data_IF_857998639259
#
_entry.id   IF_857998639259
#
_cell.length_a   1.000
_cell.length_b   1.000
_cell.length_c   1.000
_cell.angle_alpha   90.00
_cell.angle_beta   90.00
_cell.angle_gamma   90.00
#
_symmetry.space_group_name_H-M   'P 1'
#
loop_
_entity.id
_entity.type
_entity.pdbx_description
1 polymer ?
#
# COMPACT_ATOMS: atom_id res chain seq x y z
N UNK A 1 -3.99 26.87 -13.90
CA UNK A 1 -4.72 25.84 -14.92
C UNK A 1 -6.63 25.62 -13.92
N UNK A 2 -7.52 26.16 -14.82
CA UNK A 2 -8.28 26.71 -14.66
C UNK A 2 -9.47 24.83 -14.73
N UNK A 3 -9.56 24.62 -13.00
CA UNK A 3 -9.79 23.24 -12.86
C UNK A 3 -11.49 23.33 -13.05
N UNK A 4 -11.62 22.42 -14.10
CA UNK A 4 -13.01 22.02 -15.12
C UNK A 4 -13.75 20.77 -14.10
N UNK A 5 -15.12 20.78 -14.17
CA UNK A 5 -15.87 19.57 -12.84
C UNK A 5 -15.96 18.24 -14.45
N UNK A 6 -15.25 17.28 -14.12
CA UNK A 6 -15.87 15.87 -14.70
C UNK A 6 -17.03 15.57 -14.66
N UNK A 7 -17.90 15.64 -15.98
CA UNK A 7 -19.40 15.29 -16.07
C UNK A 7 -19.10 14.13 -16.12
N UNK A 8 -19.65 12.91 -15.17
CA UNK A 8 -20.03 11.68 -15.67
C UNK A 8 -21.23 10.87 -14.65
N UNK A 9 -22.01 9.91 -15.21
CA UNK A 9 -23.06 9.47 -14.66
C UNK A 9 -22.60 8.97 -13.19
N UNK A 10 -23.32 9.13 -12.34
CA UNK A 10 -23.31 8.22 -10.82
C UNK A 10 -24.49 7.35 -10.83
N UNK A 11 -24.19 5.90 -10.70
CA UNK A 11 -24.68 5.27 -10.90
C UNK A 11 -24.10 3.98 -9.88
N UNK A 12 -24.80 3.14 -8.99
CA UNK A 12 -24.94 2.42 -8.01
C UNK A 12 -25.96 1.02 -8.58
N UNK A 13 -25.62 0.13 -7.76
CA UNK A 13 -26.64 -1.07 -7.95
C UNK A 13 -26.83 -1.49 -9.38
N UNK A 14 -28.32 -1.93 -9.38
CA UNK A 14 -28.84 -2.67 -11.09
C UNK A 14 -28.67 -1.15 -12.29
N UNK A 15 -28.77 0.07 -11.89
CA UNK A 15 -28.31 0.80 -13.24
C UNK A 15 -27.02 1.11 -13.35
N UNK A 16 -26.17 1.08 -12.52
CA UNK A 16 -24.50 0.24 -12.91
C UNK A 16 -24.49 -0.52 -13.73
N UNK A 17 -25.13 -1.81 -12.94
CA UNK A 17 -24.63 -3.36 -13.93
C UNK A 17 -25.63 -2.90 -15.30
N UNK A 18 -26.94 -2.53 -15.98
CA UNK A 18 -27.50 -2.49 -16.62
C UNK A 18 -26.72 -1.12 -17.82
N UNK A 19 -26.23 0.00 -17.06
CA UNK A 19 -25.01 0.80 -17.86
C UNK A 19 -24.04 0.27 -18.11
N UNK A 20 -23.28 -0.66 -17.50
CA UNK A 20 -22.22 -1.14 -18.00
C UNK A 20 -21.92 -2.68 -19.66
N UNK A 21 -23.46 -3.04 -18.86
CA UNK A 21 -24.03 -4.09 -19.59
C UNK A 21 -24.05 -3.44 -21.47
N UNK A 22 -24.77 -1.58 -21.14
CA UNK A 22 -24.77 -1.16 -22.22
C UNK A 22 -23.73 -0.59 -23.31
N UNK A 23 -22.47 -0.12 -22.12
CA UNK A 23 -21.25 0.75 -22.82
C UNK A 23 -20.66 -0.75 -23.56
N UNK A 24 -20.93 -2.17 -23.59
CA UNK A 24 -20.25 -3.06 -23.99
C UNK A 24 -20.58 -3.46 -25.15
N UNK A 25 -22.35 -3.04 -25.50
CA UNK A 25 -23.01 -3.08 -26.92
C UNK A 25 -22.52 -2.19 -28.40
N UNK A 26 -21.71 -3.15 -29.34
CA UNK A 26 -21.33 -2.26 -30.56
C UNK A 26 -21.96 -1.14 -30.99
N UNK A 27 -21.67 -0.07 -31.25
CA UNK A 27 -22.11 0.68 -31.84
C UNK A 27 -22.92 1.86 -30.72
N UNK A 28 -23.67 0.94 -30.26
CA UNK A 28 -24.28 2.06 -29.00
C UNK A 28 -23.54 2.63 -27.68
N UNK A 29 -22.58 1.41 -27.43
CA UNK A 29 -21.72 1.96 -26.54
C UNK A 29 -20.69 2.48 -26.34
N UNK A 30 -20.11 2.59 -27.90
CA UNK A 30 -19.62 3.72 -28.62
C UNK A 30 -19.30 5.23 -28.91
N UNK A 31 -21.13 5.22 -29.37
CA UNK A 31 -21.60 6.36 -28.90
C UNK A 31 -21.80 7.04 -27.65
N UNK A 32 -22.19 6.47 -26.71
CA UNK A 32 -22.23 7.07 -25.30
C UNK A 32 -20.97 7.11 -24.18
N UNK A 33 -19.72 6.37 -25.24
CA UNK A 33 -18.40 6.73 -24.36
C UNK A 33 -17.96 8.08 -25.37
N UNK A 34 -18.18 8.06 -26.76
CA UNK A 34 -17.74 9.64 -27.48
C UNK A 34 -18.55 11.12 -26.57
N UNK A 35 -20.11 10.56 -26.38
CA UNK A 35 -20.52 11.43 -25.58
C UNK A 35 -19.88 12.02 -24.01
N UNK A 36 -19.28 11.09 -23.56
CA UNK A 36 -19.06 11.15 -22.25
C UNK A 36 -17.33 11.98 -22.57
N UNK A 37 -16.63 11.21 -23.41
CA UNK A 37 -15.33 12.10 -23.82
C UNK A 37 -15.30 13.30 -24.22
N UNK A 38 -16.44 13.78 -25.38
CA UNK A 38 -16.84 14.98 -25.26
C UNK A 38 -16.98 15.93 -24.54
N UNK A 39 -18.32 15.50 -23.38
CA UNK A 39 -18.47 16.91 -22.87
C UNK A 39 -17.34 16.70 -21.53
N UNK A 40 -16.14 16.07 -21.66
CA UNK A 40 -15.48 16.17 -20.63
C UNK A 40 -14.34 16.43 -21.53
N UNK A 41 -13.94 16.92 -22.77
CA UNK A 41 -12.80 17.70 -23.16
C UNK A 41 -11.90 16.86 -23.19
N UNK A 42 -12.02 15.35 -23.53
CA UNK A 42 -11.02 14.59 -23.82
C UNK A 42 -10.12 14.83 -25.12
N UNK A 43 -10.95 16.03 -26.47
CA UNK A 43 -10.59 16.21 -27.36
C UNK A 43 -9.55 17.26 -27.01
N UNK A 44 -9.19 17.85 -26.02
CA UNK A 44 -8.56 18.91 -25.86
C UNK A 44 -7.02 18.36 -25.81
N UNK A 45 -6.98 17.20 -25.02
CA UNK A 45 -5.20 16.29 -24.78
C UNK A 45 -5.12 16.01 -26.31
N UNK A 46 -5.90 16.02 -27.37
CA UNK A 46 -5.08 15.57 -28.71
C UNK A 46 -5.18 16.32 -29.48
N UNK A 47 -5.98 17.59 -29.10
CA UNK A 47 -5.79 19.08 -30.09
C UNK A 47 -4.66 19.85 -29.25
N UNK A 48 -4.02 19.70 -27.73
CA UNK A 48 -2.86 20.24 -27.35
C UNK A 48 -1.72 19.35 -28.07
N UNK A 49 -1.90 17.96 -28.00
CA UNK A 49 -0.44 17.28 -28.43
C UNK A 49 -0.07 17.32 -29.75
N UNK A 50 -1.11 17.79 -30.64
CA UNK A 50 -1.09 18.66 -32.01
C UNK A 50 -0.26 19.84 -32.68
N UNK A 51 -0.62 20.44 -31.54
CA UNK A 51 0.12 21.95 -30.91
C UNK A 51 1.99 21.90 -30.44
N UNK A 52 1.90 20.67 -30.40
CA UNK A 52 2.89 20.58 -29.57
C UNK A 52 4.14 19.53 -30.64
N UNK A 53 4.56 20.57 -31.83
CA UNK A 53 5.41 20.01 -33.11
C UNK A 53 6.86 19.25 -32.84
N UNK A 54 7.55 20.16 -31.72
CA UNK A 54 8.93 19.54 -31.67
C UNK A 54 9.43 19.64 -30.37
N UNK A 55 8.28 18.78 -29.38
CA UNK A 55 8.59 18.32 -28.27
C UNK A 55 8.58 16.79 -28.03
N UNK A 56 9.53 15.80 -28.04
CA UNK A 56 9.87 15.02 -27.72
C UNK A 56 8.69 14.12 -26.74
N UNK A 57 8.27 13.12 -26.90
CA UNK A 57 7.23 12.68 -25.80
C UNK A 57 8.20 11.72 -24.81
N UNK A 58 7.71 12.15 -23.40
CA UNK A 58 8.91 11.97 -22.36
C UNK A 58 7.95 10.47 -21.66
N UNK A 59 9.11 8.94 -21.95
CA UNK A 59 7.62 8.18 -21.49
C UNK A 59 7.75 7.85 -20.08
N UNK A 60 8.82 8.36 -19.38
CA UNK A 60 8.63 8.09 -18.19
C UNK A 60 9.30 9.12 -16.96
N UNK A 61 9.27 9.57 -15.86
CA UNK A 61 9.74 10.92 -15.46
C UNK A 61 10.91 11.18 -15.64
N UNK A 62 11.36 12.31 -15.85
CA UNK A 62 13.16 12.50 -16.38
C UNK A 62 13.17 13.84 -15.51
N UNK A 63 14.22 13.40 -13.94
CA UNK A 63 14.21 14.75 -13.39
C UNK A 63 15.71 14.21 -12.65
N UNK A 64 16.99 14.67 -13.49
CA UNK A 64 17.69 14.24 -12.57
C UNK A 64 18.15 15.28 -11.58
N UNK A 65 18.59 14.53 -10.03
CA UNK A 65 19.17 15.77 -9.18
C UNK A 65 20.09 16.78 -9.75
N UNK A 66 20.48 17.87 -8.78
CA UNK A 66 21.24 19.17 -9.27
C UNK A 66 22.26 18.07 -8.29
N UNK A 67 24.02 18.62 -8.84
CA UNK A 67 25.10 18.46 -8.24
C UNK A 67 24.65 18.07 -6.75
N UNK A 68 24.54 19.79 -6.21
CA UNK A 68 24.21 19.72 -5.24
C UNK A 68 23.37 18.90 -4.06
N UNK A 69 21.85 18.53 -4.90
CA UNK A 69 21.12 17.58 -3.82
C UNK A 69 21.73 16.25 -4.32
N UNK A 70 22.33 15.79 -4.70
CA UNK A 70 23.18 14.43 -4.59
C UNK A 70 24.22 14.29 -4.10
N UNK A 71 24.76 15.29 -3.52
CA UNK A 71 25.85 15.88 -2.88
C UNK A 71 25.39 15.37 -1.31
N UNK A 72 24.22 16.23 -1.01
CA UNK A 72 23.58 16.29 0.16
C UNK A 72 23.04 14.97 0.39
N UNK A 73 22.21 14.43 -0.57
CA UNK A 73 21.59 12.98 -0.42
C UNK A 73 22.54 12.04 -0.43
N UNK A 74 23.83 11.84 -0.47
CA UNK A 74 24.88 10.96 -0.12
C UNK A 74 25.71 10.75 1.18
N UNK A 75 25.34 12.58 2.00
CA UNK A 75 26.15 12.43 2.70
C UNK A 75 24.87 11.97 3.77
N UNK A 76 23.54 12.20 3.55
CA UNK A 76 22.35 11.50 4.47
C UNK A 76 22.69 10.02 4.05
N UNK A 77 22.63 9.63 3.23
CA UNK A 77 22.96 8.42 2.80
C UNK A 77 23.93 7.78 3.70
N UNK A 78 24.98 8.14 3.67
CA UNK A 78 26.25 7.45 4.56
C UNK A 78 26.43 7.41 6.00
N UNK A 79 24.97 8.60 6.87
CA UNK A 79 24.61 8.60 8.20
C UNK A 79 23.81 8.35 8.51
N UNK A 80 23.05 7.37 7.42
CA UNK A 80 21.76 6.73 8.04
C UNK A 80 22.07 5.19 8.41
N UNK A 81 20.98 5.20 9.76
CA UNK A 81 21.32 4.12 10.73
C UNK A 81 19.49 3.40 10.57
N UNK A 82 19.22 2.72 10.09
CA UNK A 82 17.83 1.93 10.86
C UNK A 82 17.64 1.64 11.85
N UNK A 83 18.62 1.58 12.46
CA UNK A 83 18.59 1.36 14.18
C UNK A 83 18.25 2.62 15.22
N UNK A 84 19.11 3.85 14.40
CA UNK A 84 18.70 4.94 15.26
C UNK A 84 17.29 5.81 14.79
N UNK A 85 16.80 5.13 13.10
CA UNK A 85 15.44 5.95 12.69
C UNK A 85 14.55 4.78 13.86
N UNK A 86 14.84 4.09 14.26
CA UNK A 86 13.72 2.78 14.93
C UNK A 86 13.65 3.26 16.25
N UNK A 87 14.72 4.14 16.98
CA UNK A 87 14.81 4.41 18.19
C UNK A 87 14.61 5.91 18.17
N UNK A 88 14.22 6.44 17.06
CA UNK A 88 14.03 8.06 17.20
C UNK A 88 12.67 7.88 17.73
N UNK A 89 12.38 8.84 18.73
CA UNK A 89 11.24 9.42 19.67
C UNK A 89 10.03 10.25 19.12
N UNK A 90 8.87 9.79 19.02
CA UNK A 90 7.58 10.43 18.44
C UNK A 90 7.02 11.04 19.72
N UNK A 91 7.29 12.55 19.68
CA UNK A 91 6.55 13.49 20.66
C UNK A 91 5.32 13.30 20.40
N UNK A 92 4.60 12.87 21.93
CA UNK A 92 3.16 12.44 21.60
C UNK A 92 2.92 13.15 23.04
N UNK A 93 2.04 14.28 23.55
CA UNK A 93 1.03 14.58 24.07
C UNK A 93 0.47 13.36 25.01
N UNK A 94 0.75 13.90 26.41
CA UNK A 94 -0.12 12.50 27.34
C UNK A 94 -1.20 12.81 27.49
N UNK A 95 -1.79 11.18 27.23
CA UNK A 95 -3.17 11.47 27.76
C UNK A 95 -4.05 10.95 26.08
N UNK A 96 -3.29 11.63 25.30
CA UNK A 96 -3.63 11.01 24.06
C UNK A 96 -3.53 9.39 23.40
N UNK A 97 -4.46 9.59 22.27
CA UNK A 97 -4.56 7.91 21.38
C UNK A 97 -3.68 8.01 20.50
N UNK A 98 -2.32 6.98 20.99
CA UNK A 98 -1.40 6.80 19.70
C UNK A 98 -0.94 5.04 19.26
N UNK A 99 -1.16 4.94 18.09
CA UNK A 99 -0.55 3.84 17.58
C UNK A 99 0.61 3.26 17.93
N UNK A 100 0.64 1.94 18.21
CA UNK A 100 1.81 1.25 17.82
C UNK A 100 2.94 1.55 17.33
N UNK A 101 3.92 1.72 17.40
CA UNK A 101 4.96 1.83 16.07
C UNK A 101 5.78 0.43 16.08
N UNK A 102 6.39 0.59 15.16
CA UNK A 102 8.20 -0.44 14.98
C UNK A 102 8.67 -0.97 16.22
N UNK A 103 9.08 0.74 16.86
CA UNK A 103 9.31 -0.02 18.17
C UNK A 103 8.70 -0.11 19.35
N UNK A 104 7.78 -0.05 19.37
CA UNK A 104 6.61 -0.42 20.35
C UNK A 104 6.43 -1.87 20.11
N UNK A 105 6.84 -2.37 19.32
CA UNK A 105 6.25 -3.41 18.80
C UNK A 105 7.59 -4.47 19.53
N UNK A 106 9.24 -3.87 18.98
CA UNK A 106 9.99 -4.71 19.16
C UNK A 106 10.80 -4.41 20.91
N UNK A 107 10.63 -3.28 20.84
CA UNK A 107 10.88 -3.11 22.27
C UNK A 107 10.21 -4.26 23.70
N UNK A 108 8.80 -4.36 23.21
CA UNK A 108 8.30 -5.35 24.01
C UNK A 108 8.49 -6.79 23.67
N UNK A 109 8.79 -7.05 22.46
CA UNK A 109 9.53 -8.34 22.24
C UNK A 109 10.49 -8.53 22.73
N UNK A 110 11.73 -7.96 22.84
CA UNK A 110 12.58 -7.34 23.63
C UNK A 110 12.93 -8.01 25.39
N UNK A 111 11.77 -6.95 25.83
CA UNK A 111 11.50 -7.00 27.12
C UNK A 111 10.68 -8.13 27.66
N UNK A 112 10.23 -8.98 26.68
CA UNK A 112 9.21 -10.00 26.39
C UNK A 112 8.17 -9.92 26.94
N UNK A 113 7.64 -8.75 27.52
CA UNK A 113 6.46 -8.24 27.57
C UNK A 113 4.92 -8.78 26.48
N UNK A 114 5.45 -9.01 25.23
CA UNK A 114 4.68 -9.52 24.23
C UNK A 114 5.83 -10.37 23.24
N UNK A 115 4.75 -11.01 22.27
CA UNK A 115 5.57 -12.29 21.41
C UNK A 115 5.21 -12.05 19.98
N UNK A 116 6.03 -11.77 19.05
CA UNK A 116 5.54 -11.92 17.80
C UNK A 116 4.24 -12.93 17.65
N UNK A 117 4.40 -14.21 18.10
CA UNK A 117 3.28 -14.94 17.74
C UNK A 117 1.69 -14.41 18.22
N UNK A 118 1.70 -13.95 20.09
CA UNK A 118 0.57 -12.89 20.17
C UNK A 118 0.39 -11.82 19.61
N UNK A 119 1.07 -11.21 18.79
CA UNK A 119 0.61 -10.12 18.00
C UNK A 119 0.08 -10.51 16.53
N UNK A 120 0.67 -11.71 15.88
CA UNK A 120 -0.12 -12.30 14.84
C UNK A 120 -1.30 -13.26 15.14
N UNK A 121 -1.59 -13.51 16.37
CA UNK A 121 -2.88 -14.13 16.60
C UNK A 121 -4.00 -13.25 16.92
N UNK A 122 -3.61 -11.90 17.58
CA UNK A 122 -4.33 -10.61 17.65
C UNK A 122 -4.67 -9.84 16.71
N UNK A 123 -3.70 -9.38 15.47
CA UNK A 123 -3.97 -9.38 13.92
C UNK A 123 -5.22 -10.11 13.46
N UNK A 124 -4.77 -11.60 13.39
CA UNK A 124 -6.08 -12.64 13.01
C UNK A 124 -7.22 -12.56 13.28
N UNK A 125 -7.45 -12.32 14.59
CA UNK A 125 -8.45 -11.97 15.36
C UNK A 125 -9.11 -10.63 15.08
N UNK A 126 -8.47 -9.89 14.92
CA UNK A 126 -8.80 -8.45 14.85
C UNK A 126 -9.61 -8.46 12.99
N UNK A 127 -9.01 -8.96 12.10
CA UNK A 127 -9.62 -8.95 10.73
C UNK A 127 -10.68 -10.32 11.02
N UNK A 128 -10.52 -11.30 11.60
CA UNK A 128 -12.27 -11.88 11.49
C UNK A 128 -12.86 -11.02 12.26
N UNK A 129 -13.10 -10.52 13.43
CA UNK A 129 -13.86 -9.44 13.96
C UNK A 129 -14.14 -8.30 13.10
N UNK A 130 -13.15 -7.73 11.93
CA UNK A 130 -13.87 -6.51 11.49
C UNK A 130 -14.41 -7.35 10.24
N UNK A 131 -14.11 -8.38 9.80
CA UNK A 131 -14.99 -8.76 8.78
C UNK A 131 -16.37 -9.52 9.20
N UNK A 132 -16.60 -9.66 10.42
CA UNK A 132 -17.94 -10.02 10.93
C UNK A 132 -18.70 -8.42 11.22
N UNK A 133 -18.39 -7.39 10.77
CA UNK A 133 -19.19 -6.26 11.12
C UNK A 133 -20.14 -6.46 9.81
N UNK A 134 -20.94 -5.50 10.45
CA UNK A 134 -22.45 -5.23 8.93
C UNK A 134 -22.18 -3.57 8.71
N UNK A 135 -21.89 -3.26 7.62
CA UNK A 135 -21.34 -3.88 6.49
C UNK A 135 -19.71 -4.51 6.92
N UNK A 136 -19.09 -5.42 6.62
CA UNK A 136 -17.73 -5.85 6.95
C UNK A 136 -16.89 -5.19 6.07
N UNK A 137 -15.86 -4.75 6.78
CA UNK A 137 -14.61 -4.06 6.63
C UNK A 137 -13.77 -4.72 5.29
N UNK A 138 -13.16 -6.22 5.31
CA UNK A 138 -13.02 -6.95 3.62
C UNK A 138 -11.50 -6.18 3.25
N UNK A 139 -10.47 -5.56 4.63
CA UNK A 139 -9.43 -5.30 4.44
C UNK A 139 -8.65 -6.10 3.81
N UNK A 140 -8.34 -6.98 4.02
CA UNK A 140 -7.30 -8.57 3.77
C UNK A 140 -8.46 -9.12 2.73
N UNK A 141 -7.97 -9.17 1.44
CA UNK A 141 -8.82 -9.80 0.52
C UNK A 141 -8.57 -11.83 0.66
N UNK A 142 -7.23 -11.89 1.07
CA UNK A 142 -6.90 -12.78 1.22
C UNK A 142 -5.96 -13.10 2.56
N UNK A 143 -5.32 -13.83 3.61
CA UNK A 143 -4.56 -14.57 4.66
C UNK A 143 -4.14 -15.67 4.63
N UNK A 144 -3.17 -15.67 4.20
CA UNK A 144 -2.41 -16.97 4.62
C UNK A 144 -2.00 -17.67 6.21
N UNK A 145 -3.12 -17.98 7.06
CA UNK A 145 -3.17 -18.56 8.01
C UNK A 145 -2.20 -19.18 8.89
N UNK A 146 -1.96 -20.38 7.99
CA UNK A 146 -0.63 -21.22 8.48
C UNK A 146 1.02 -20.41 8.23
N UNK A 147 0.96 -20.01 7.43
CA UNK A 147 2.08 -19.21 7.09
C UNK A 147 2.23 -18.05 8.41
N UNK A 148 1.73 -17.18 8.32
CA UNK A 148 1.66 -16.02 9.02
C UNK A 148 1.90 -16.65 10.90
N UNK A 149 1.08 -17.52 10.92
CA UNK A 149 1.66 -18.20 12.54
C UNK A 149 2.84 -19.18 12.37
N UNK A 150 3.56 -19.56 11.13
CA UNK A 150 4.73 -20.08 11.48
C UNK A 150 5.74 -19.35 11.60
N UNK A 151 5.81 -18.19 10.75
CA UNK A 151 6.84 -16.96 10.38
C UNK A 151 6.72 -16.58 11.81
N UNK A 152 5.12 -15.85 12.58
CA UNK A 152 5.58 -15.53 13.84
C UNK A 152 6.28 -16.79 14.77
N UNK A 153 5.99 -17.47 14.98
CA UNK A 153 6.65 -18.56 15.50
C UNK A 153 8.24 -18.77 15.73
N UNK A 154 8.81 -18.63 14.46
CA UNK A 154 10.17 -18.29 14.34
C UNK A 154 10.47 -17.36 14.34
N UNK A 155 9.46 -16.07 14.81
CA UNK A 155 10.42 -14.60 15.72
C UNK A 155 10.64 -15.10 16.82
N UNK A 156 9.28 -15.80 17.43
CA UNK A 156 9.45 -15.95 18.78
C UNK A 156 10.50 -16.52 19.39
N UNK A 157 10.89 -17.41 18.73
CA UNK A 157 11.75 -18.27 19.10
C UNK A 157 13.11 -17.00 18.83
N UNK A 158 13.39 -16.46 18.21
CA UNK A 158 14.96 -15.78 17.63
C UNK A 158 14.80 -14.65 18.76
N UNK A 159 13.61 -13.96 18.88
CA UNK A 159 13.64 -13.18 20.77
C UNK A 159 13.69 -13.97 21.48
N UNK A 160 13.31 -15.13 21.87
CA UNK A 160 13.53 -16.34 23.23
C UNK A 160 15.11 -16.21 23.42
N UNK A 161 15.77 -16.57 21.90
CA UNK A 161 17.61 -16.74 21.96
C UNK A 161 18.28 -15.51 21.87
N UNK A 162 17.55 -13.96 22.15
CA UNK A 162 17.80 -12.78 21.94
C UNK A 162 18.72 -12.99 20.70
N UNK A 163 18.51 -13.39 19.34
CA UNK A 163 18.42 -13.52 18.35
C UNK A 163 17.76 -12.66 17.20
N UNK A 164 17.44 -11.44 17.09
CA UNK A 164 16.15 -11.27 16.42
C UNK A 164 16.81 -10.51 14.57
N UNK A 165 16.51 -10.68 13.87
CA UNK A 165 17.09 -10.58 12.24
C UNK A 165 17.20 -8.75 12.08
N UNK A 166 16.36 -7.94 12.60
CA UNK A 166 16.43 -6.70 13.00
C UNK A 166 15.48 -5.78 13.20
N UNK A 167 14.91 -4.64 12.97
CA UNK A 167 13.67 -3.72 13.75
C UNK A 167 12.71 -3.82 12.88
N UNK A 168 12.57 -4.95 12.28
CA UNK A 168 11.42 -5.06 11.46
C UNK A 168 10.89 -6.73 12.13
N UNK A 169 12.01 -7.53 12.83
CA UNK A 169 11.75 -8.65 12.85
C UNK A 169 10.26 -9.17 13.79
N UNK A 170 9.06 -10.03 13.23
CA UNK A 170 8.17 -10.01 14.19
C UNK A 170 6.82 -8.97 13.92
N UNK A 171 7.31 -8.09 13.24
CA UNK A 171 6.58 -6.67 12.62
C UNK A 171 4.78 -6.83 12.01
N UNK A 172 4.07 -6.81 12.22
CA UNK A 172 2.85 -7.19 11.17
C UNK A 172 3.09 -6.06 9.97
N UNK A 173 3.31 -6.58 8.69
CA UNK A 173 3.15 -5.94 7.37
C UNK A 173 1.89 -6.19 6.41
N UNK A 174 1.24 -5.26 6.04
CA UNK A 174 -0.06 -5.44 4.92
C UNK A 174 0.87 -5.12 3.64
N UNK A 175 0.80 -6.01 2.89
CA UNK A 175 1.53 -5.65 1.30
C UNK A 175 -0.06 -5.63 0.40
N UNK A 176 -0.08 -4.38 -0.57
CA UNK A 176 -0.88 -4.29 -1.58
C UNK A 176 -1.09 -5.72 -2.96
N UNK A 177 -2.17 -5.89 -3.04
CA UNK A 177 -2.27 -7.11 -3.98
C UNK A 177 -1.71 -6.79 -5.34
N UNK A 178 -1.06 -5.65 -5.69
CA UNK A 178 -1.22 -5.55 -7.44
C UNK A 178 0.56 -5.57 -7.32
N UNK A 179 1.13 -5.72 -6.13
CA UNK A 179 2.93 -6.25 -5.78
C UNK A 179 2.78 -7.77 -6.19
N UNK A 180 3.55 -8.28 -6.85
CA UNK A 180 4.13 -9.78 -7.73
C UNK A 180 5.00 -10.21 -6.57
N UNK A 181 4.79 -11.21 -5.67
CA UNK A 181 5.56 -11.86 -4.69
C UNK A 181 6.26 -13.27 -4.81
N UNK A 182 7.52 -13.41 -5.34
CA UNK A 182 8.03 -15.06 -4.98
C UNK A 182 8.59 -15.73 -3.96
N UNK A 183 7.96 -16.57 -3.48
CA UNK A 183 8.30 -17.73 -2.82
C UNK A 183 7.41 -18.56 -2.46
N UNK A 184 6.96 -19.45 -3.06
CA UNK A 184 6.52 -20.82 -2.64
C UNK A 184 5.29 -20.80 -3.66
N UNK A 185 5.16 -21.43 -4.66
CA UNK A 185 3.90 -22.34 -5.25
C UNK A 185 2.44 -21.76 -5.37
N UNK A 186 2.66 -21.11 -6.79
CA UNK A 186 0.72 -21.28 -7.45
C UNK A 186 -0.27 -21.24 -6.23
N UNK A 187 -0.50 -19.99 -6.21
CA UNK A 187 -2.13 -19.29 -5.87
C UNK A 187 -2.36 -17.95 -5.49
N UNK A 188 -2.51 -17.53 -6.28
CA UNK A 188 -3.46 -16.05 -6.33
C UNK A 188 -3.96 -15.74 -5.33
N UNK A 189 -3.10 -14.55 -4.77
CA UNK A 189 -3.21 -13.50 -3.85
C UNK A 189 -4.20 -12.73 -2.70
N UNK A 190 -3.04 -11.74 -2.13
CA UNK A 190 -3.15 -11.51 -0.64
C UNK A 190 -2.24 -12.52 0.59
N UNK A 191 -1.51 -12.10 1.18
CA UNK A 191 -0.99 -12.41 2.23
C UNK A 191 0.34 -11.25 3.16
N UNK A 192 0.05 -11.45 4.70
CA UNK A 192 0.59 -10.60 5.74
C UNK A 192 1.80 -10.61 5.91
N UNK A 193 2.67 -10.22 5.07
CA UNK A 193 4.28 -10.54 5.26
C UNK A 193 5.24 -9.58 4.69
N UNK A 194 6.28 -9.85 5.66
CA UNK A 194 7.52 -8.91 6.06
C UNK A 194 8.14 -7.86 4.72
N UNK A 195 8.57 -6.95 5.06
CA UNK A 195 9.58 -6.25 4.27
C UNK A 195 11.02 -6.50 4.98
N UNK A 196 12.00 -6.92 4.09
CA UNK A 196 13.39 -6.32 4.41
C UNK A 196 13.10 -4.93 3.43
N UNK A 197 13.46 -3.31 4.48
CA UNK A 197 13.53 -2.55 3.75
C UNK A 197 15.26 -2.34 3.55
N UNK A 198 15.93 -1.18 2.52
CA UNK A 198 17.02 -1.33 2.32
C UNK A 198 16.84 0.41 3.03
#
# INVERSE_FOLDING_TARGET
MDLVPIEAPRLTGTPLKVFSKLTRFPGLGNTVLKKIKKDNNFQHVREFASTLGDVMPVYVPLQPPSAEVLAEHTQLAASFSIEALADTSIDVKDGSFRRCTIHDYTSRYKAGTATPSQVITAVLDAIDASNALSPPLLAFIKVNRDAVLQEAAAATERYARGTPLGVLDGVPVAVKDEVCWIFSTLSTFAQLFKLNVI
#
